data_IF_295182440482
#
_entry.id   IF_295182440482
#
_cell.length_a   1.000
_cell.length_b   1.000
_cell.length_c   1.000
_cell.angle_alpha   90.00
_cell.angle_beta   90.00
_cell.angle_gamma   90.00
#
_symmetry.space_group_name_H-M   'P 1'
#
loop_
_entity.id
_entity.type
_entity.pdbx_description
1 polymer ?
#
# COMPACT_ATOMS: atom_id res chain seq x y z
N UNK A 1 72.97 -57.39 -59.18
CA UNK A 1 72.94 -56.45 -57.68
C UNK A 1 71.54 -55.65 -57.67
N UNK A 2 71.54 -55.35 -59.22
CA UNK A 2 70.57 -53.99 -59.16
C UNK A 2 68.99 -54.71 -58.84
N UNK A 3 68.46 -55.90 -58.98
CA UNK A 3 66.99 -56.79 -58.82
C UNK A 3 66.96 -56.77 -57.33
N UNK A 4 68.62 -56.82 -56.60
CA UNK A 4 68.11 -57.13 -55.22
C UNK A 4 67.64 -55.62 -54.25
N UNK A 5 68.54 -54.41 -54.55
CA UNK A 5 67.97 -53.20 -54.89
C UNK A 5 67.00 -53.05 -54.50
N UNK A 6 66.20 -53.00 -55.63
CA UNK A 6 64.75 -52.60 -56.09
C UNK A 6 63.89 -53.12 -55.12
N UNK A 7 64.24 -54.74 -54.68
CA UNK A 7 63.57 -55.64 -53.67
C UNK A 7 63.06 -54.92 -52.74
N UNK A 8 64.56 -54.65 -52.05
CA UNK A 8 64.32 -54.01 -50.46
C UNK A 8 63.59 -52.97 -50.44
N UNK A 9 63.89 -51.94 -51.29
CA UNK A 9 63.40 -50.43 -51.38
C UNK A 9 61.74 -50.53 -51.49
N UNK A 10 61.16 -51.47 -51.98
CA UNK A 10 59.64 -52.00 -52.52
C UNK A 10 59.07 -52.49 -51.20
N UNK A 11 60.18 -53.86 -50.42
CA UNK A 11 59.53 -53.70 -49.25
C UNK A 11 59.67 -52.73 -48.11
N UNK A 12 60.74 -51.97 -48.03
CA UNK A 12 60.66 -50.52 -47.20
C UNK A 12 59.11 -49.98 -47.54
N UNK A 13 58.88 -49.78 -48.69
CA UNK A 13 58.06 -48.75 -49.40
C UNK A 13 56.91 -49.17 -48.79
N UNK A 14 56.61 -50.71 -48.73
CA UNK A 14 55.81 -51.25 -48.18
C UNK A 14 55.07 -51.45 -47.03
N UNK A 15 56.23 -51.47 -46.21
CA UNK A 15 56.14 -51.27 -44.72
C UNK A 15 55.86 -49.92 -44.38
N UNK A 16 56.01 -49.14 -44.56
CA UNK A 16 55.65 -47.62 -44.96
C UNK A 16 54.44 -47.35 -44.90
N UNK A 17 54.11 -47.63 -46.09
CA UNK A 17 52.31 -47.36 -46.27
C UNK A 17 51.59 -48.10 -45.87
N UNK A 18 51.96 -49.26 -44.82
CA UNK A 18 51.30 -49.83 -43.99
C UNK A 18 51.44 -49.76 -42.78
N UNK A 19 52.45 -48.85 -42.23
CA UNK A 19 52.34 -48.42 -40.71
C UNK A 19 51.29 -47.14 -41.00
N UNK A 20 51.10 -46.09 -42.12
CA UNK A 20 50.49 -45.03 -42.40
C UNK A 20 49.11 -45.31 -42.55
N UNK A 21 48.51 -46.79 -43.05
CA UNK A 21 46.99 -46.99 -42.87
C UNK A 21 47.24 -47.55 -42.29
N UNK A 22 47.99 -48.05 -41.02
CA UNK A 22 47.74 -48.56 -39.57
C UNK A 22 47.10 -46.89 -38.77
N UNK A 23 48.08 -45.94 -38.61
CA UNK A 23 47.87 -44.42 -37.90
C UNK A 23 46.36 -44.10 -38.66
N UNK A 24 46.43 -43.87 -40.17
CA UNK A 24 45.32 -43.50 -40.39
C UNK A 24 43.73 -44.04 -40.03
N UNK A 25 43.71 -45.72 -40.05
CA UNK A 25 42.68 -45.87 -39.62
C UNK A 25 42.30 -45.94 -37.94
N UNK A 26 43.77 -45.62 -37.36
CA UNK A 26 43.31 -45.14 -36.00
C UNK A 26 43.06 -44.19 -35.29
N UNK A 27 43.56 -42.81 -36.26
CA UNK A 27 43.20 -41.42 -36.24
C UNK A 27 41.32 -41.44 -36.65
N UNK A 28 41.05 -42.16 -37.82
CA UNK A 28 39.63 -42.51 -38.63
C UNK A 28 38.77 -43.05 -37.28
N UNK A 29 39.31 -43.77 -36.35
CA UNK A 29 38.52 -44.85 -35.53
C UNK A 29 38.62 -43.69 -34.18
N UNK A 30 39.18 -42.75 -33.53
CA UNK A 30 39.32 -41.92 -32.91
C UNK A 30 38.04 -40.74 -33.47
N UNK A 31 38.52 -40.43 -34.69
CA UNK A 31 37.69 -39.39 -34.74
C UNK A 31 36.11 -39.75 -35.02
N UNK A 32 35.69 -40.94 -35.38
CA UNK A 32 34.48 -41.37 -35.17
C UNK A 32 34.14 -41.56 -34.12
N UNK A 33 34.71 -41.90 -32.87
CA UNK A 33 34.46 -41.94 -31.37
C UNK A 33 34.01 -40.42 -30.67
N UNK A 34 34.76 -39.67 -31.58
CA UNK A 34 34.41 -37.97 -30.67
C UNK A 34 33.24 -37.63 -31.81
N UNK A 35 32.92 -37.58 -32.57
CA UNK A 35 31.76 -37.38 -33.42
C UNK A 35 30.60 -38.19 -32.68
N UNK A 36 30.75 -39.48 -32.23
CA UNK A 36 29.66 -40.37 -31.22
C UNK A 36 29.24 -39.54 -30.26
N UNK A 37 30.65 -39.10 -29.50
CA UNK A 37 30.23 -38.53 -28.32
C UNK A 37 29.52 -37.21 -28.43
N UNK A 38 30.05 -36.11 -29.50
CA UNK A 38 29.31 -34.97 -29.88
C UNK A 38 28.03 -35.54 -30.24
N UNK A 39 27.56 -36.15 -31.17
CA UNK A 39 26.15 -36.68 -31.33
C UNK A 39 25.51 -37.02 -30.02
N UNK A 40 26.15 -37.21 -28.60
CA UNK A 40 25.02 -37.70 -27.80
C UNK A 40 25.00 -36.41 -26.84
N UNK A 41 26.07 -35.63 -26.93
CA UNK A 41 25.79 -34.17 -26.21
C UNK A 41 24.83 -33.68 -26.65
N UNK A 42 24.78 -33.16 -28.01
CA UNK A 42 24.02 -32.15 -28.91
C UNK A 42 22.48 -33.01 -28.49
N UNK A 43 22.23 -34.42 -28.60
CA UNK A 43 21.11 -35.49 -28.47
C UNK A 43 20.95 -35.18 -26.87
N UNK A 44 21.40 -34.59 -26.37
CA UNK A 44 21.12 -34.83 -24.95
C UNK A 44 21.06 -33.00 -24.70
N UNK A 45 21.47 -32.43 -24.85
CA UNK A 45 21.54 -30.97 -24.95
C UNK A 45 20.03 -30.32 -25.91
N UNK A 46 19.66 -30.95 -26.76
CA UNK A 46 18.03 -30.61 -27.55
C UNK A 46 17.08 -31.23 -26.43
N UNK A 47 17.10 -32.43 -26.17
CA UNK A 47 16.00 -32.81 -25.28
C UNK A 47 16.34 -32.10 -23.60
N UNK A 48 17.05 -31.46 -23.55
CA UNK A 48 16.92 -30.48 -21.74
C UNK A 48 16.07 -28.94 -22.21
N UNK A 49 16.74 -28.68 -23.54
CA UNK A 49 16.22 -27.49 -24.26
C UNK A 49 14.75 -27.80 -24.37
N UNK A 50 14.16 -28.22 -25.11
CA UNK A 50 12.44 -29.11 -25.47
C UNK A 50 11.93 -29.14 -24.01
N UNK A 51 12.28 -30.02 -23.23
CA UNK A 51 11.57 -29.84 -21.98
C UNK A 51 11.86 -28.74 -21.03
N UNK A 52 12.75 -27.75 -21.16
CA UNK A 52 12.92 -26.54 -20.72
C UNK A 52 11.59 -25.37 -21.33
N UNK A 53 11.75 -25.58 -22.60
CA UNK A 53 10.58 -24.53 -23.66
C UNK A 53 9.10 -24.75 -23.08
N UNK A 54 8.78 -26.19 -22.65
CA UNK A 54 7.61 -27.11 -22.17
C UNK A 54 7.13 -26.80 -20.55
N UNK A 55 7.94 -26.87 -20.28
CA UNK A 55 8.12 -26.13 -19.20
C UNK A 55 7.19 -24.75 -18.26
N UNK A 56 8.02 -23.70 -19.02
CA UNK A 56 8.27 -22.63 -19.38
C UNK A 56 6.82 -22.13 -19.86
N UNK A 57 6.53 -22.32 -21.25
CA UNK A 57 4.95 -22.41 -21.30
C UNK A 57 4.00 -22.67 -20.53
N UNK A 58 4.08 -24.20 -19.98
CA UNK A 58 2.99 -24.48 -19.10
C UNK A 58 3.15 -23.76 -17.66
N UNK A 59 4.59 -22.77 -17.02
CA UNK A 59 4.24 -22.27 -15.89
C UNK A 59 3.38 -20.87 -16.59
N UNK A 60 3.56 -20.23 -17.77
CA UNK A 60 3.11 -19.54 -18.17
C UNK A 60 2.12 -18.86 -18.05
N UNK A 61 1.50 -20.42 -18.71
CA UNK A 61 0.05 -20.96 -18.50
C UNK A 61 -0.77 -20.85 -17.73
N UNK A 62 -0.58 -21.43 -16.65
CA UNK A 62 -0.83 -21.58 -15.06
C UNK A 62 -0.57 -20.32 -14.34
N UNK A 63 -0.11 -19.26 -14.83
CA UNK A 63 0.17 -17.87 -14.43
C UNK A 63 -1.06 -17.43 -14.87
N UNK A 64 -1.04 -17.67 -16.05
CA UNK A 64 -2.48 -16.71 -16.83
C UNK A 64 -3.95 -17.24 -16.13
N UNK A 65 -4.38 -18.70 -16.34
CA UNK A 65 -5.19 -19.05 -15.67
C UNK A 65 -5.45 -18.87 -14.01
N UNK A 66 -4.31 -18.52 -13.55
CA UNK A 66 -4.35 -18.31 -11.80
C UNK A 66 -4.74 -17.02 -11.69
N UNK A 67 -4.47 -15.84 -12.43
CA UNK A 67 -5.15 -14.32 -12.42
C UNK A 67 -6.34 -14.29 -12.84
N UNK A 68 -6.71 -14.77 -13.98
CA UNK A 68 -8.06 -14.96 -14.74
C UNK A 68 -8.85 -15.85 -13.22
N UNK A 69 -8.50 -17.09 -12.56
CA UNK A 69 -9.28 -17.25 -11.12
C UNK A 69 -9.20 -16.14 -10.12
N UNK A 70 -8.05 -15.55 -9.85
CA UNK A 70 -8.32 -14.35 -9.20
C UNK A 70 -9.12 -13.53 -9.06
N UNK A 71 -9.61 -13.01 -10.59
CA UNK A 71 -10.25 -11.82 -11.02
C UNK A 71 -11.74 -12.59 -10.90
N UNK A 72 -12.48 -13.55 -11.24
CA UNK A 72 -13.18 -14.11 -11.28
C UNK A 72 -13.93 -14.72 -9.53
N UNK A 73 -12.93 -14.59 -8.91
CA UNK A 73 -13.16 -14.57 -7.53
C UNK A 73 -13.80 -13.30 -7.07
N UNK A 74 -12.76 -12.54 -7.20
CA UNK A 74 -13.07 -10.94 -6.90
C UNK A 74 -14.45 -10.51 -7.40
N UNK A 75 -14.93 -10.77 -8.58
CA UNK A 75 -16.19 -10.60 -9.24
C UNK A 75 -17.14 -11.07 -8.36
N UNK A 76 -16.92 -12.64 -7.94
CA UNK A 76 -18.06 -13.60 -7.19
C UNK A 76 -18.14 -12.31 -5.60
N UNK A 77 -17.13 -12.46 -4.94
CA UNK A 77 -17.18 -11.56 -4.01
C UNK A 77 -17.65 -9.93 -3.66
N UNK A 78 -18.01 -9.55 -4.81
CA UNK A 78 -18.63 -8.34 -5.24
C UNK A 78 -19.91 -8.58 -6.09
N UNK A 79 -20.42 -9.61 -6.57
CA UNK A 79 -21.47 -10.13 -6.58
C UNK A 79 -22.59 -10.14 -5.22
N UNK A 80 -21.80 -11.19 -4.75
CA UNK A 80 -22.22 -11.70 -3.53
C UNK A 80 -22.47 -10.49 -2.35
N UNK A 81 -22.07 -9.45 -2.50
CA UNK A 81 -22.07 -8.35 -1.86
C UNK A 81 -23.19 -7.24 -2.01
N UNK A 82 -23.38 -7.39 -3.64
CA UNK A 82 -24.43 -6.96 -4.31
C UNK A 82 -25.92 -7.30 -4.05
N UNK A 83 -25.51 -8.95 -4.46
CA UNK A 83 -26.94 -9.71 -3.70
C UNK A 83 -27.42 -9.41 -2.12
N UNK A 84 -26.57 -8.90 -1.05
CA UNK A 84 -26.76 -9.04 0.21
C UNK A 84 -27.57 -7.78 0.05
N UNK A 85 -26.83 -7.13 -0.20
CA UNK A 85 -27.38 -5.07 -0.35
C UNK A 85 -28.73 -5.14 -0.81
N UNK A 86 -29.06 -5.76 -2.16
CA UNK A 86 -30.54 -6.13 -2.95
C UNK A 86 -31.46 -6.69 -1.88
N UNK A 87 -31.35 -7.72 -0.88
CA UNK A 87 -31.93 -8.30 -0.13
C UNK A 87 -32.56 -7.54 0.91
N UNK A 88 -31.75 -6.91 1.49
CA UNK A 88 -31.90 -5.81 2.73
C UNK A 88 -32.53 -4.26 1.63
N UNK A 89 -32.49 -4.12 0.75
CA UNK A 89 -33.15 -3.20 -0.13
C UNK A 89 -34.49 -3.66 -0.35
N UNK A 90 -34.77 -4.91 -0.50
CA UNK A 90 -35.73 -5.80 -0.70
C UNK A 90 -36.92 -5.72 0.28
N UNK A 91 -36.38 -5.97 1.36
CA UNK A 91 -36.65 -6.12 2.81
C UNK A 91 -37.37 -4.63 3.62
N UNK A 92 -36.19 -3.82 2.98
CA UNK A 92 -37.02 -2.55 3.41
C UNK A 92 -37.94 -2.11 2.14
N UNK A 93 -38.28 -2.24 1.15
CA UNK A 93 -39.30 -2.15 0.63
C UNK A 93 -40.55 -2.81 0.82
N UNK A 94 -40.87 -3.84 1.01
CA UNK A 94 -41.62 -4.56 1.70
C UNK A 94 -42.26 -4.40 2.83
N UNK A 95 -41.54 -3.50 3.49
CA UNK A 95 -41.41 -3.23 5.45
C UNK A 95 -42.16 -1.84 5.00
N UNK A 96 -42.07 -1.27 4.04
CA UNK A 96 -42.33 0.07 3.64
C UNK A 96 -43.76 0.29 3.11
N UNK A 97 -43.81 -0.83 2.21
CA UNK A 97 -45.43 -1.33 1.32
C UNK A 97 -46.18 -1.43 2.68
N UNK A 98 -45.83 -2.49 3.56
CA UNK A 98 -47.03 -2.35 4.65
C UNK A 98 -47.16 -1.19 5.68
N UNK A 99 -46.11 -0.47 5.64
CA UNK A 99 -46.70 0.76 6.13
C UNK A 99 -47.23 1.77 5.54
N UNK A 100 -47.35 2.11 4.21
CA UNK A 100 -47.82 2.58 3.60
C UNK A 100 -49.33 1.81 3.72
N UNK A 101 -49.71 0.72 3.51
CA UNK A 101 -51.13 0.27 3.58
C UNK A 101 -52.03 0.19 4.72
N UNK A 102 -51.21 0.07 5.72
CA UNK A 102 -51.94 0.70 7.08
C UNK A 102 -51.91 2.17 7.56
N UNK A 103 -50.94 2.86 6.64
CA UNK A 103 -51.01 4.73 6.94
C UNK A 103 -52.26 5.14 5.78
N UNK A 104 -52.81 3.73 4.93
CA UNK A 104 -53.59 4.47 3.63
C UNK A 104 -54.70 3.95 4.30
N UNK A 105 -54.96 2.55 5.48
CA UNK A 105 -56.53 2.47 6.18
C UNK A 105 -56.57 3.31 7.19
N UNK A 106 -55.52 4.16 8.32
CA UNK A 106 -56.08 4.85 9.13
C UNK A 106 -56.31 6.27 8.17
N UNK A 107 -55.92 6.34 7.40
CA UNK A 107 -56.44 7.76 6.72
C UNK A 107 -58.01 7.90 6.44
N UNK A 108 -58.08 6.54 5.88
CA UNK A 108 -59.61 6.24 5.41
C UNK A 108 -60.85 6.36 6.35
N UNK A 109 -59.90 5.61 7.64
CA UNK A 109 -60.77 5.38 8.72
C UNK A 109 -61.21 6.74 9.28
N UNK A 110 -60.07 7.66 9.19
CA UNK A 110 -60.23 9.08 9.90
C UNK A 110 -61.09 10.39 9.09
N UNK A 111 -61.00 9.88 7.98
CA UNK A 111 -61.81 10.60 6.86
C UNK A 111 -63.70 10.17 7.06
N UNK A 112 -63.98 8.59 7.02
CA UNK A 112 -65.02 7.88 7.17
C UNK A 112 -65.97 9.19 8.66
N UNK A 113 -64.47 8.97 9.92
CA UNK A 113 -65.40 9.42 10.57
C UNK A 113 -65.32 11.12 10.99
N UNK A 114 -64.68 11.54 10.20
CA UNK A 114 -64.95 13.03 10.09
C UNK A 114 -66.26 13.46 9.22
N UNK A 115 -66.46 12.47 7.79
CA UNK A 115 -67.98 12.60 7.08
C UNK A 115 -68.92 11.68 8.05
N UNK A 116 -68.98 10.86 9.05
CA UNK A 116 -69.55 10.92 9.77
C UNK A 116 -70.07 11.35 11.20
N UNK A 117 -69.19 12.72 11.35
CA UNK A 117 -69.52 13.60 12.33
C UNK A 117 -70.28 15.04 11.52
N UNK A 118 -69.79 15.59 10.37
CA UNK A 118 -70.74 16.37 9.72
C UNK A 118 -71.94 15.99 9.42
N UNK A 119 -72.37 14.78 9.07
CA UNK A 119 -73.47 13.75 9.04
C UNK A 119 -74.69 13.91 10.18
N UNK A 120 -74.19 13.93 11.78
CA UNK A 120 -74.61 14.11 12.47
C UNK A 120 -74.57 14.98 13.48
N UNK A 121 -73.80 16.23 13.25
CA UNK A 121 -74.12 17.70 13.17
C UNK A 121 -75.39 18.64 12.33
N UNK A 122 -76.13 18.15 11.63
CA UNK A 122 -77.23 18.08 11.30
C UNK A 122 -78.42 18.85 12.25
N UNK A 123 -78.25 18.86 13.13
CA UNK A 123 -79.75 19.34 13.95
C UNK A 123 -79.16 19.84 15.19
N UNK A 124 -79.24 21.26 15.70
CA UNK A 124 -79.46 21.96 17.11
C UNK A 124 -78.41 22.84 17.22
N UNK A 125 -78.41 24.13 17.26
CA UNK A 125 -77.56 25.44 17.65
C UNK A 125 -76.58 25.20 18.52
N UNK A 126 -75.69 26.09 18.16
CA UNK A 126 -75.06 27.15 19.49
C UNK A 126 -73.65 27.66 19.21
N UNK A 127 -73.22 28.29 18.39
CA UNK A 127 -71.88 29.06 18.67
C UNK A 127 -70.59 27.84 18.69
N UNK A 128 -69.44 28.83 18.05
CA UNK A 128 -68.03 28.27 17.85
C UNK A 128 -67.78 28.80 19.40
N UNK A 129 -67.75 27.96 20.28
CA UNK A 129 -67.55 28.11 21.64
C UNK A 129 -65.64 28.73 21.41
N UNK A 130 -65.55 30.16 22.04
CA UNK A 130 -64.01 30.89 21.49
C UNK A 130 -62.89 29.83 22.64
N UNK A 131 -63.26 28.42 23.62
CA UNK A 131 -62.47 27.79 24.17
C UNK A 131 -61.89 26.64 22.86
N UNK A 132 -62.33 26.49 21.85
CA UNK A 132 -61.64 25.17 21.00
C UNK A 132 -60.55 25.81 20.04
N UNK A 133 -60.89 27.30 19.74
CA UNK A 133 -60.11 27.88 19.04
C UNK A 133 -58.81 28.16 19.94
N UNK A 134 -59.05 28.38 21.17
CA UNK A 134 -58.16 28.83 22.26
C UNK A 134 -56.70 27.03 22.71
N UNK A 135 -57.73 26.35 22.71
CA UNK A 135 -57.12 25.05 22.87
C UNK A 135 -55.93 24.86 21.52
N UNK A 136 -56.83 24.80 20.30
CA UNK A 136 -55.62 24.53 18.96
C UNK A 136 -54.84 25.71 18.69
N UNK A 137 -54.79 26.33 19.15
CA UNK A 137 -53.87 27.55 19.02
C UNK A 137 -52.47 26.77 20.37
N UNK A 138 -53.34 26.52 21.84
CA UNK A 138 -52.12 25.43 22.57
C UNK A 138 -51.78 24.44 21.81
N UNK A 139 -52.44 23.41 21.17
CA UNK A 139 -51.78 22.78 20.63
C UNK A 139 -50.53 22.39 19.77
N UNK A 140 -50.95 23.76 18.45
CA UNK A 140 -50.20 24.24 17.85
C UNK A 140 -48.72 24.83 18.85
N UNK A 141 -48.69 25.98 19.53
CA UNK A 141 -47.40 26.00 20.27
C UNK A 141 -47.20 24.85 20.94
N UNK A 142 -47.74 24.46 21.18
CA UNK A 142 -46.98 22.69 22.16
C UNK A 142 -46.45 22.14 21.06
N UNK A 143 -47.06 21.41 19.76
CA UNK A 143 -46.18 20.54 19.09
C UNK A 143 -44.82 21.63 18.22
N UNK A 144 -45.32 22.91 18.55
CA UNK A 144 -43.86 23.75 17.92
C UNK A 144 -42.83 23.91 19.36
N UNK A 145 -43.17 24.08 20.01
CA UNK A 145 -42.42 23.55 21.40
C UNK A 145 -41.31 22.33 21.45
N UNK A 146 -42.20 21.25 20.96
CA UNK A 146 -41.94 20.11 21.27
C UNK A 146 -41.03 19.61 19.79
N UNK A 147 -41.53 20.15 18.54
CA UNK A 147 -40.33 20.68 17.56
C UNK A 147 -38.92 21.10 18.37
N UNK A 148 -39.07 22.44 19.09
CA UNK A 148 -37.93 22.76 19.28
C UNK A 148 -36.94 21.73 20.36
N UNK A 149 -37.51 20.98 21.23
CA UNK A 149 -37.02 20.60 22.04
C UNK A 149 -36.23 19.62 21.45
N UNK A 150 -36.96 18.50 20.49
CA UNK A 150 -36.43 17.68 19.50
C UNK A 150 -35.19 18.41 18.68
N UNK A 151 -35.10 19.48 18.02
CA UNK A 151 -34.43 19.77 17.72
C UNK A 151 -32.84 19.99 18.50
N UNK A 152 -33.31 20.81 19.57
CA UNK A 152 -32.20 20.85 20.28
C UNK A 152 -31.21 19.27 20.68
N UNK A 153 -32.34 18.40 21.12
CA UNK A 153 -32.17 16.96 21.77
C UNK A 153 -31.51 16.78 20.16
N UNK A 154 -31.07 16.67 19.52
CA UNK A 154 -30.60 16.43 17.85
C UNK A 154 -29.10 17.28 18.41
N UNK A 155 -29.25 18.25 18.20
CA UNK A 155 -28.06 18.47 18.27
C UNK A 155 -26.97 18.87 19.82
N UNK A 156 -28.07 18.42 20.72
CA UNK A 156 -27.29 18.25 22.04
C UNK A 156 -26.17 16.42 21.60
N UNK A 157 -27.10 15.62 21.12
CA UNK A 157 -26.34 14.67 20.68
C UNK A 157 -25.13 14.33 19.96
N UNK A 158 -25.52 15.15 18.71
CA UNK A 158 -24.20 15.54 17.64
C UNK A 158 -23.26 16.32 18.76
N UNK A 159 -23.36 17.18 19.78
CA UNK A 159 -21.84 17.90 20.01
C UNK A 159 -21.21 17.21 21.23
N UNK A 160 -22.33 16.82 21.65
CA UNK A 160 -21.47 14.90 22.87
C UNK A 160 -20.54 14.25 21.88
N UNK A 161 -21.29 13.55 20.94
CA UNK A 161 -20.60 12.92 20.22
C UNK A 161 -19.34 13.42 19.50
N UNK A 162 -19.49 14.64 19.25
CA UNK A 162 -18.46 15.36 18.59
C UNK A 162 -17.21 15.72 19.55
N UNK A 163 -17.96 16.28 20.81
CA UNK A 163 -17.21 16.32 21.95
C UNK A 163 -16.28 15.03 22.63
N UNK A 164 -16.96 13.67 22.82
CA UNK A 164 -16.42 12.15 22.74
C UNK A 164 -15.29 12.03 21.95
N UNK A 165 -15.68 12.35 20.44
CA UNK A 165 -14.50 12.06 19.52
C UNK A 165 -13.17 12.83 19.75
N UNK A 166 -13.34 14.26 19.84
CA UNK A 166 -12.21 15.44 20.18
C UNK A 166 -11.53 14.50 21.51
N UNK A 167 -12.09 14.12 22.18
CA UNK A 167 -11.41 13.14 23.84
C UNK A 167 -10.77 12.35 23.96
N UNK A 168 -11.46 11.45 22.38
CA UNK A 168 -10.33 10.33 22.26
C UNK A 168 -9.25 10.82 20.88
N UNK A 169 -9.47 11.51 20.41
CA UNK A 169 -8.14 12.10 19.32
C UNK A 169 -7.09 12.78 20.35
N UNK A 170 -7.61 13.28 21.26
CA UNK A 170 -6.87 13.85 22.12
C UNK A 170 -5.79 13.02 23.35
N UNK A 171 -6.40 11.99 23.66
CA UNK A 171 -6.04 10.89 24.04
C UNK A 171 -5.30 10.04 23.06
N UNK A 172 -5.44 9.89 21.78
CA UNK A 172 -4.79 9.02 21.22
C UNK A 172 -3.43 10.35 20.65
N UNK A 173 -2.98 10.96 20.31
CA UNK A 173 -2.31 12.05 19.98
C UNK A 173 -1.07 11.87 21.25
N UNK A 174 -2.07 12.17 23.01
CA UNK A 174 -1.24 12.27 24.43
C UNK A 174 -0.69 10.74 24.31
N UNK A 175 -1.12 9.65 24.09
CA UNK A 175 -0.81 8.30 24.21
C UNK A 175 0.51 8.02 22.79
N UNK A 176 0.55 8.58 21.85
CA UNK A 176 1.25 8.68 20.54
C UNK A 176 3.07 9.39 21.06
N UNK A 177 2.70 10.80 21.83
CA UNK A 177 3.76 11.61 21.96
C UNK A 177 4.43 10.36 23.06
N UNK A 178 3.69 9.78 24.32
CA UNK A 178 4.57 8.91 25.20
C UNK A 178 4.73 7.76 24.43
N UNK A 179 4.16 7.24 23.83
CA UNK A 179 4.41 5.46 23.15
C UNK A 179 5.56 5.91 21.90
N UNK A 180 6.48 6.41 22.03
CA UNK A 180 7.80 6.54 21.65
C UNK A 180 8.56 5.44 22.25
N UNK A 181 8.51 4.03 21.16
CA UNK A 181 9.68 2.93 20.87
C UNK A 181 9.53 2.16 22.58
N UNK A 182 8.91 1.96 23.45
CA UNK A 182 9.22 0.37 24.06
C UNK A 182 8.51 -0.54 24.19
N UNK A 183 9.11 -1.88 24.08
CA UNK A 183 8.00 -2.74 24.05
C UNK A 183 7.89 -3.45 25.35
N UNK A 184 7.20 -4.11 26.09
CA UNK A 184 6.77 -5.15 26.82
C UNK A 184 5.73 -6.02 26.53
N UNK A 185 5.65 -6.99 26.67
CA UNK A 185 4.80 -8.16 26.20
C UNK A 185 3.60 -8.08 27.24
N UNK A 186 2.30 -8.83 26.42
CA UNK A 186 1.90 -9.80 27.36
C UNK A 186 0.19 -9.67 27.15
N UNK A 187 -0.03 -10.98 26.28
CA UNK A 187 -0.87 -12.36 26.77
C UNK A 187 -1.53 -12.51 24.86
N UNK A 188 -1.54 -13.50 24.77
CA UNK A 188 -1.01 -14.95 23.56
C UNK A 188 -2.53 -14.53 22.62
N UNK A 189 -2.61 -14.78 21.45
CA UNK A 189 -2.79 -16.06 20.54
C UNK A 189 -3.48 -15.66 19.62
N UNK A 190 -2.65 -16.25 18.31
CA UNK A 190 -3.77 -15.73 17.30
C UNK A 190 -2.69 -15.35 16.15
N UNK A 191 -1.75 -16.18 15.44
CA UNK A 191 -0.93 -15.68 14.04
C UNK A 191 -0.89 -14.93 13.27
N UNK A 192 -0.28 -14.21 12.48
CA UNK A 192 -0.17 -13.59 11.25
C UNK A 192 1.34 -12.92 11.35
N UNK A 193 2.09 -13.35 10.79
CA UNK A 193 3.39 -13.00 10.15
C UNK A 193 3.50 -11.63 9.62
N UNK A 194 3.30 -10.71 10.11
CA UNK A 194 3.75 -9.10 9.91
C UNK A 194 5.31 -9.07 9.68
N UNK A 195 5.31 -9.18 8.19
CA UNK A 195 6.12 -8.79 7.50
C UNK A 195 7.45 -7.11 8.61
N UNK A 196 8.34 -7.76 9.72
CA UNK A 196 8.87 -6.62 9.62
C UNK A 196 9.93 -5.92 8.99
N UNK A 197 9.15 -5.07 8.25
CA UNK A 197 9.99 -3.79 7.22
C UNK A 197 11.34 -3.67 8.06
N UNK A 198 12.45 -4.12 7.07
CA UNK A 198 13.84 -3.56 7.47
C UNK A 198 13.91 -2.63 7.84
N UNK A 199 15.19 -2.33 8.58
CA UNK A 199 15.52 -0.92 8.87
C UNK A 199 15.86 -0.68 7.64
N UNK A 200 15.58 1.01 7.63
CA UNK A 200 16.24 1.51 6.62
C UNK A 200 17.95 1.39 6.19
N UNK A 201 18.37 1.12 4.86
CA UNK A 201 19.70 0.76 4.79
C UNK A 201 20.37 2.08 4.93
N UNK A 202 21.47 1.87 5.77
CA UNK A 202 22.72 3.03 5.69
C UNK A 202 23.51 2.87 4.72
N UNK A 203 23.60 4.69 4.00
CA UNK A 203 24.15 4.36 2.48
C UNK A 203 24.76 5.87 2.79
N UNK A 204 26.00 5.97 2.28
CA UNK A 204 26.98 7.06 2.38
C UNK A 204 27.26 7.39 0.74
N UNK A 205 26.56 8.39 0.49
CA UNK A 205 26.19 9.12 -0.76
C UNK A 205 28.55 9.78 -1.02
N UNK A 206 28.87 9.85 0.24
CA UNK A 206 30.46 10.43 -0.06
C UNK A 206 31.35 9.31 -0.47
N UNK A 207 31.19 7.34 -0.15
CA UNK A 207 31.71 6.78 -0.37
C UNK A 207 31.51 5.75 -1.69
N UNK A 208 30.07 5.56 -2.12
CA UNK A 208 29.03 4.76 -2.87
C UNK A 208 29.28 3.51 -1.74
N UNK A 209 29.30 3.24 -0.39
CA UNK A 209 28.78 2.53 0.16
C UNK A 209 28.12 2.57 1.07
N UNK A 210 27.65 1.15 1.35
CA UNK A 210 26.27 0.34 2.31
C UNK A 210 26.39 -0.26 3.48
N UNK A 211 25.60 -0.03 4.20
CA UNK A 211 25.60 -0.25 5.73
C UNK A 211 27.18 -0.48 6.38
N UNK A 212 27.71 0.32 6.22
CA UNK A 212 28.99 0.26 6.79
C UNK A 212 28.77 1.93 7.91
N UNK A 213 28.68 3.00 7.19
CA UNK A 213 28.80 4.32 8.28
C UNK A 213 27.34 5.23 7.46
N UNK A 214 26.62 5.59 7.98
CA UNK A 214 26.21 6.76 7.45
C UNK A 214 26.64 8.12 6.61
N UNK A 215 26.42 8.73 5.82
CA UNK A 215 26.99 9.44 4.94
C UNK A 215 28.01 10.96 6.19
N UNK A 216 27.12 11.25 7.48
CA UNK A 216 27.82 12.04 8.72
C UNK A 216 29.31 11.25 9.28
N UNK A 217 28.80 9.94 9.25
CA UNK A 217 30.40 9.52 9.66
C UNK A 217 31.36 8.94 8.70
N UNK A 218 31.45 9.69 7.27
CA UNK A 218 32.60 9.22 6.81
C UNK A 218 33.99 9.74 6.63
N UNK A 219 34.67 8.32 6.50
CA UNK A 219 36.11 8.97 7.23
C UNK A 219 36.78 10.01 6.39
N UNK A 220 36.75 10.07 4.90
CA UNK A 220 36.96 10.99 3.51
C UNK A 220 36.18 12.27 4.26
N UNK A 221 34.92 12.63 4.89
CA UNK A 221 34.95 13.29 5.03
C UNK A 221 35.48 14.63 6.27
N UNK A 222 36.29 13.65 7.66
CA UNK A 222 37.32 14.18 8.42
C UNK A 222 38.55 14.08 7.91
N UNK A 223 38.99 14.27 6.41
CA UNK A 223 40.41 15.39 6.88
C UNK A 223 40.68 15.76 6.05
N UNK A 224 40.69 17.24 6.00
CA UNK A 224 41.31 18.41 4.70
C UNK A 224 42.24 19.16 5.71
N UNK A 225 43.54 19.14 5.69
CA UNK A 225 44.53 20.03 6.88
C UNK A 225 44.51 21.77 6.31
N UNK A 226 43.67 21.93 5.78
CA UNK A 226 43.44 23.82 4.88
C UNK A 226 41.85 24.23 5.45
N UNK A 227 41.20 23.16 6.53
CA UNK A 227 39.98 23.59 7.04
C UNK A 227 40.48 24.93 7.92
N UNK A 228 39.81 25.89 7.74
CA UNK A 228 40.05 27.65 7.91
C UNK A 228 39.84 27.32 9.77
N UNK A 229 40.86 27.48 10.77
CA UNK A 229 40.42 27.22 12.82
C UNK A 229 38.74 27.55 12.51
N UNK A 230 38.43 26.37 13.20
CA UNK A 230 36.83 26.56 13.31
C UNK A 230 36.83 27.82 14.64
N UNK A 231 35.88 28.66 14.68
CA UNK A 231 35.97 29.79 15.58
C UNK A 231 36.43 29.83 17.28
N UNK A 232 37.38 30.53 17.16
CA UNK A 232 37.67 30.20 18.68
C UNK A 232 36.37 31.53 19.68
N UNK A 233 35.33 31.24 19.48
CA UNK A 233 34.70 32.09 20.27
C UNK A 233 34.30 31.21 21.34
N UNK A 234 34.45 31.34 22.47
CA UNK A 234 34.67 30.53 24.07
C UNK A 234 33.33 32.03 24.40
N UNK A 235 32.32 31.93 24.11
CA UNK A 235 30.97 32.10 24.80
C UNK A 235 30.15 31.38 25.93
N UNK A 236 29.59 31.86 26.66
CA UNK A 236 28.30 30.59 26.84
C UNK A 236 27.49 30.21 26.14
N UNK A 237 27.16 28.93 26.05
CA UNK A 237 26.02 28.49 25.12
C UNK A 237 25.03 29.38 25.15
N UNK A 238 24.29 29.59 26.10
CA UNK A 238 23.04 30.55 25.77
C UNK A 238 23.46 32.06 25.59
N UNK A 239 24.65 32.29 25.56
CA UNK A 239 24.91 33.77 24.64
C UNK A 239 24.99 33.68 23.25
N UNK A 240 24.16 34.74 22.38
CA UNK A 240 24.52 34.30 20.98
C UNK A 240 25.66 35.38 21.02
N UNK A 241 26.36 34.82 19.78
CA UNK A 241 27.67 35.06 19.06
C UNK A 241 27.29 36.63 18.53
N UNK A 242 28.04 37.50 18.67
CA UNK A 242 27.76 38.56 18.14
C UNK A 242 27.95 39.00 16.67
N UNK A 243 27.13 38.57 15.60
CA UNK A 243 27.33 39.13 13.92
C UNK A 243 26.61 40.15 13.65
N UNK A 244 27.44 40.57 12.81
CA UNK A 244 26.95 41.92 11.55
C UNK A 244 26.69 41.60 10.85
N UNK A 245 25.16 42.04 10.31
CA UNK A 245 24.27 41.42 9.33
C UNK A 245 24.79 42.41 7.55
N UNK A 246 25.80 43.72 8.26
CA UNK A 246 26.18 44.51 7.23
C UNK A 246 27.32 43.96 6.96
N UNK A 247 27.98 43.60 7.36
CA UNK A 247 29.75 43.17 6.99
C UNK A 247 29.63 41.74 6.60
N UNK A 248 28.94 40.80 7.10
CA UNK A 248 28.52 39.18 7.61
C UNK A 248 29.53 38.56 7.95
N UNK A 249 30.27 39.68 9.10
CA UNK A 249 31.69 39.06 9.58
C UNK A 249 31.21 38.95 10.74
N UNK A 250 31.34 37.82 11.68
CA UNK A 250 31.45 37.57 13.32
C UNK A 250 32.53 38.55 14.09
N UNK A 251 32.11 39.24 15.59
CA UNK A 251 33.05 39.74 16.26
C UNK A 251 32.52 41.07 16.69
N UNK A 252 31.39 41.61 16.19
CA UNK A 252 31.05 42.82 16.64
C UNK A 252 29.13 42.44 16.06
N UNK A 253 28.23 43.63 16.92
CA UNK A 253 27.22 43.51 16.32
C UNK A 253 26.82 44.39 15.23
N UNK A 254 25.81 44.23 14.24
CA UNK A 254 25.19 45.14 13.22
C UNK A 254 25.46 46.78 13.90
N UNK A 255 25.08 47.13 15.19
CA UNK A 255 24.79 48.58 15.77
C UNK A 255 26.46 49.32 16.01
N UNK A 256 27.46 48.12 16.00
CA UNK A 256 28.60 48.92 15.90
C UNK A 256 29.84 48.55 14.76
N UNK A 257 28.98 48.54 13.70
CA UNK A 257 30.11 48.46 12.54
C UNK A 257 29.93 49.68 12.10
N UNK A 258 31.45 50.01 11.58
CA UNK A 258 31.75 50.68 11.23
C UNK A 258 32.23 50.89 9.75
N UNK A 259 31.45 50.66 8.67
CA UNK A 259 31.49 50.71 7.30
C UNK A 259 31.15 51.87 6.73
N UNK A 260 31.45 53.13 7.28
CA UNK A 260 31.62 54.24 6.18
C UNK A 260 32.79 54.10 5.25
N UNK A 261 33.44 53.20 4.87
CA UNK A 261 34.46 53.44 4.01
C UNK A 261 34.13 52.22 2.51
N UNK A 262 33.52 53.06 1.51
CA UNK A 262 33.21 52.80 0.07
C UNK A 262 34.52 52.61 -0.11
N UNK A 263 34.34 51.57 -0.97
CA UNK A 263 35.58 51.53 -2.02
C UNK A 263 34.62 50.73 -3.23
#
# INVERSE_FOLDING_TARGET
MSVTKTLEALKQQNSKFQEELSLSQERSSSESQHIRTLCKEIAADRETLSNQETGEERNFQKTDEDKELETLRNEIAVLRGENAMAKTLQTAVEMLERDKAQLQERVTSLEQRLMGRQVSEGGDSGVPSSGDTALDQLREEKEFAEGQINFLNSVIVDLQRKNEELKVKLKKMALAEFNGNDGTDGLEEGGSKKDKKAPPRLFCDICDCFDLHDTEDCPTQAQSPDSVPHSSFKGKPADQRPYCDICEAFGHSTESCQEDQTF
#
